data_IF_634933656242
#
_entry.id   IF_634933656242
#
_cell.length_a   1.000
_cell.length_b   1.000
_cell.length_c   1.000
_cell.angle_alpha   90.00
_cell.angle_beta   90.00
_cell.angle_gamma   90.00
#
_symmetry.space_group_name_H-M   'P 1'
#
loop_
_entity.id
_entity.type
_entity.pdbx_description
1 polymer ?
#
# COMPACT_ATOMS: atom_id res chain seq x y z
N UNK A 1 7.70 -1.88 -11.21
CA UNK A 1 8.53 -1.84 -10.46
C UNK A 1 9.06 -3.18 -9.26
N UNK A 2 9.66 -3.73 -8.76
CA UNK A 2 9.83 -4.05 -7.98
C UNK A 2 9.75 -3.43 -6.13
N UNK A 3 8.97 -4.05 -5.15
CA UNK A 3 8.54 -3.29 -3.63
C UNK A 3 8.49 -4.76 -2.92
N UNK A 4 8.45 -3.91 -1.57
CA UNK A 4 8.28 -5.10 -0.68
C UNK A 4 6.49 -4.67 -0.26
N UNK A 5 5.34 -5.62 -0.14
CA UNK A 5 4.34 -5.53 0.02
C UNK A 5 3.78 -6.51 1.57
N UNK A 6 3.82 -5.98 2.81
CA UNK A 6 3.69 -7.13 3.63
C UNK A 6 4.36 -8.13 4.46
N UNK A 7 5.90 -7.58 3.71
CA UNK A 7 6.76 -8.62 3.71
C UNK A 7 7.32 -9.44 2.24
N UNK A 8 6.38 -9.16 1.68
CA UNK A 8 6.68 -9.77 0.60
C UNK A 8 6.92 -9.18 -0.60
N UNK A 9 7.89 -9.68 -1.44
CA UNK A 9 8.30 -9.06 -2.61
C UNK A 9 7.68 -9.50 -3.76
N UNK A 10 7.40 -8.40 -4.55
CA UNK A 10 6.01 -8.16 -5.59
C UNK A 10 6.40 -7.35 -6.74
N UNK A 11 6.11 -7.93 -7.94
CA UNK A 11 6.50 -7.11 -9.29
C UNK A 11 5.10 -6.49 -9.39
N UNK A 12 5.28 -5.15 -9.72
CA UNK A 12 3.79 -4.28 -10.15
C UNK A 12 3.95 -2.93 -10.55
N UNK A 13 2.76 -3.15 -11.59
CA UNK A 13 3.04 -1.88 -12.99
C UNK A 13 2.91 -0.70 -11.96
N UNK A 14 1.81 -0.17 -10.72
CA UNK A 14 1.21 0.35 -10.44
C UNK A 14 2.39 2.10 -9.95
N UNK A 15 2.07 3.17 -10.30
CA UNK A 15 2.95 4.34 -10.01
C UNK A 15 2.52 4.90 -8.72
N UNK A 16 1.47 4.72 -8.14
CA UNK A 16 1.13 5.51 -6.99
C UNK A 16 0.37 4.01 -5.74
N UNK A 17 0.56 4.44 -4.42
CA UNK A 17 -0.40 3.90 -3.53
C UNK A 17 -1.97 2.96 -4.25
N UNK A 18 -2.69 4.28 -4.35
CA UNK A 18 -4.02 4.23 -4.81
C UNK A 18 -3.84 2.76 -5.97
N UNK A 19 -3.30 2.92 -6.73
CA UNK A 19 -3.26 2.11 -7.87
C UNK A 19 -2.75 0.55 -7.38
N UNK A 20 -2.10 1.16 -6.50
CA UNK A 20 -1.41 -0.65 -6.26
C UNK A 20 -2.07 -1.19 -4.87
N UNK A 21 -3.27 -0.48 -4.50
CA UNK A 21 -4.59 -0.83 -3.65
C UNK A 21 -5.26 -1.77 -4.52
N UNK A 22 -5.49 -1.30 -5.63
CA UNK A 22 -6.61 -1.68 -6.78
C UNK A 22 -5.94 -2.56 -7.22
N UNK A 23 -4.74 -3.12 -7.93
CA UNK A 23 -3.98 -3.99 -8.40
C UNK A 23 -3.98 -5.15 -7.23
N UNK A 24 -3.98 -5.02 -6.11
CA UNK A 24 -3.88 -5.97 -5.38
C UNK A 24 -5.76 -6.10 -4.63
N UNK A 25 -6.39 -6.04 -5.11
CA UNK A 25 -7.63 -5.73 -4.67
C UNK A 25 -7.87 -5.55 -3.48
N UNK A 26 -6.85 -4.31 -2.56
CA UNK A 26 -7.63 -3.91 -1.40
C UNK A 26 -8.43 -2.67 -1.41
N UNK A 27 -9.35 -2.51 -0.94
CA UNK A 27 -10.75 -1.35 -0.35
C UNK A 27 -9.68 -0.32 0.33
N UNK A 28 -9.69 0.61 -0.33
CA UNK A 28 -8.78 1.65 -0.03
C UNK A 28 -9.50 2.27 1.52
N UNK A 29 -10.77 2.23 1.39
CA UNK A 29 -11.97 2.94 2.47
C UNK A 29 -11.99 1.89 3.52
N UNK A 30 -11.45 0.64 3.82
CA UNK A 30 -10.90 -0.20 5.19
C UNK A 30 -9.67 -0.33 5.07
N UNK A 31 -8.71 -0.01 4.75
CA UNK A 31 -7.25 -0.74 5.35
C UNK A 31 -6.65 0.86 5.08
N UNK A 32 -5.72 0.78 6.47
CA UNK A 32 -4.37 1.93 6.67
C UNK A 32 -3.55 1.14 6.28
N UNK A 33 -2.42 2.43 5.61
CA UNK A 33 -1.21 2.35 5.28
C UNK A 33 -0.33 2.71 5.53
N UNK A 34 1.21 2.33 5.62
CA UNK A 34 2.41 2.51 6.16
C UNK A 34 3.59 2.38 4.96
N UNK A 35 3.92 3.81 4.23
CA UNK A 35 5.45 3.61 3.21
C UNK A 35 7.17 3.45 3.65
N UNK A 36 7.38 2.42 3.92
CA UNK A 36 9.25 2.77 4.63
C UNK A 36 8.57 2.86 6.25
N UNK A 37 8.21 2.69 6.65
CA UNK A 37 7.06 2.54 8.29
C UNK A 37 6.61 4.00 8.06
N UNK A 38 6.18 4.91 7.94
CA UNK A 38 5.70 5.82 7.80
C UNK A 38 4.12 6.20 7.41
N UNK A 39 3.25 6.30 8.43
CA UNK A 39 1.64 5.98 8.18
C UNK A 39 1.53 7.01 6.83
N UNK A 40 0.63 7.06 5.81
CA UNK A 40 0.25 7.18 4.62
C UNK A 40 -1.36 7.65 4.48
N UNK A 41 -1.78 8.73 5.00
CA UNK A 41 -3.24 9.66 5.06
C UNK A 41 -4.02 8.96 3.75
N UNK A 42 -4.71 8.35 4.03
CA UNK A 42 -5.72 7.94 2.56
C UNK A 42 -6.34 8.87 1.46
N UNK A 43 -5.75 10.48 2.07
CA UNK A 43 -6.41 11.70 1.27
C UNK A 43 -4.87 11.76 0.20
N UNK A 44 -4.15 11.05 0.50
CA UNK A 44 -2.67 11.05 0.32
C UNK A 44 -2.42 10.21 -0.93
N UNK A 45 -3.24 8.27 -1.19
CA UNK A 45 -3.09 7.59 -1.76
C UNK A 45 -3.37 7.79 -3.08
N UNK A 46 -3.75 8.42 -3.61
CA UNK A 46 -3.76 8.91 -5.26
C UNK A 46 -2.49 9.42 -5.83
N UNK A 47 -1.82 10.17 -4.49
CA UNK A 47 -0.92 11.22 -4.87
C UNK A 47 0.40 10.87 -4.40
N UNK A 48 0.63 9.60 -3.85
CA UNK A 48 1.72 8.86 -3.55
C UNK A 48 2.00 8.08 -3.80
N UNK A 49 3.72 8.43 -4.71
CA UNK A 49 4.02 7.87 -5.56
C UNK A 49 4.82 6.95 -4.86
N UNK A 50 4.83 5.45 -5.47
CA UNK A 50 5.38 3.92 -5.29
C UNK A 50 7.22 4.21 -5.92
N UNK A 51 8.04 3.94 -5.16
CA UNK A 51 9.18 3.28 -5.88
C UNK A 51 9.75 2.26 -6.18
N UNK A 52 10.82 1.65 -7.09
CA UNK A 52 11.39 0.69 -6.64
C UNK A 52 12.34 0.58 -5.31
N UNK A 53 11.93 -0.70 -4.52
CA UNK A 53 12.82 -1.15 -3.03
C UNK A 53 11.87 -0.66 -2.28
N UNK A 54 10.64 0.30 -2.40
CA UNK A 54 10.27 0.84 -1.40
C UNK A 54 9.09 -0.51 -0.45
N UNK A 55 8.98 -0.19 0.80
CA UNK A 55 8.01 -1.41 1.87
C UNK A 55 6.98 -1.02 2.23
N UNK A 56 5.83 -1.50 1.76
CA UNK A 56 4.89 -0.73 2.21
C UNK A 56 3.86 -2.08 2.67
N UNK A 57 3.38 -1.52 3.90
CA UNK A 57 2.40 -2.05 4.79
C UNK A 57 1.22 -1.60 5.00
N UNK A 58 0.21 -2.85 5.05
CA UNK A 58 -1.42 -2.52 4.78
C UNK A 58 -2.04 -3.17 5.27
N UNK A 59 -2.43 -2.83 6.63
CA UNK A 59 -3.07 -3.04 7.66
C UNK A 59 -4.75 -3.20 7.16
N UNK A 60 -5.65 -4.62 7.31
CA UNK A 60 -7.32 -4.15 7.17
C UNK A 60 -7.46 -4.05 8.73
N UNK A 61 -8.36 -3.55 9.39
CA UNK A 61 -9.16 -4.03 10.80
C UNK A 61 -9.29 -5.22 10.76
N UNK A 62 -8.64 -6.03 11.29
CA UNK A 62 -8.81 -6.89 12.40
C UNK A 62 -10.35 -6.83 12.96
N UNK A 63 -11.37 -7.46 12.54
CA UNK A 63 -12.51 -7.47 13.25
C UNK A 63 -12.44 -8.39 14.83
N UNK A 64 -11.80 -7.80 16.02
CA UNK A 64 -12.23 -8.08 17.12
C UNK A 64 -13.26 -8.36 17.98
N UNK A 65 -13.80 -9.78 18.13
CA UNK A 65 -14.31 -10.50 18.82
C UNK A 65 -14.24 -9.51 20.39
#
# INVERSE_FOLDING_TARGET
>A
MRIELNGHVIDTAACTLDELLQEQQFDPATVATALNGEFVPRARYASQRLEAGNQLEVLSPMQGG
#
